data_IF_692241384039
#
_entry.id   IF_692241384039
#
_cell.length_a   1.000
_cell.length_b   1.000
_cell.length_c   1.000
_cell.angle_alpha   90.00
_cell.angle_beta   90.00
_cell.angle_gamma   90.00
#
_symmetry.space_group_name_H-M   'P 1'
#
loop_
_entity.id
_entity.type
_entity.pdbx_description
1 polymer ?
#
# COMPACT_ATOMS: atom_id res chain seq x y z
N UNK A 1 -28.59 21.61 -23.75
CA UNK A 1 -29.02 20.94 -22.93
C UNK A 1 -28.05 20.22 -21.91
N UNK A 2 -28.12 20.43 -20.71
CA UNK A 2 -27.48 19.65 -19.48
C UNK A 2 -27.35 18.02 -19.84
N UNK A 3 -26.11 17.38 -19.75
CA UNK A 3 -26.35 15.80 -20.23
C UNK A 3 -27.01 15.18 -19.07
N UNK A 4 -27.79 14.23 -18.59
CA UNK A 4 -28.69 13.70 -17.99
C UNK A 4 -28.70 12.22 -18.07
N UNK A 5 -28.63 11.28 -16.87
CA UNK A 5 -29.26 9.79 -17.44
C UNK A 5 -28.73 8.95 -16.39
N UNK A 6 -29.29 7.74 -16.42
CA UNK A 6 -28.83 6.52 -15.32
C UNK A 6 -27.35 6.10 -15.89
N UNK A 7 -26.42 5.61 -14.91
CA UNK A 7 -25.49 4.93 -15.05
C UNK A 7 -26.04 3.69 -14.24
N UNK A 8 -25.80 2.51 -14.57
CA UNK A 8 -26.07 1.03 -13.61
C UNK A 8 -24.60 0.41 -13.87
N UNK A 9 -24.47 0.11 -12.80
CA UNK A 9 -22.93 -0.60 -12.48
C UNK A 9 -22.39 -0.52 -11.06
N UNK A 10 -22.14 -1.53 -10.21
CA UNK A 10 -22.19 -2.14 -9.22
C UNK A 10 -21.24 -1.14 -8.08
N UNK A 11 -21.30 -1.07 -6.93
CA UNK A 11 -20.98 -0.63 -6.25
C UNK A 11 -19.38 -0.26 -6.09
N UNK A 12 -18.32 0.54 -5.62
CA UNK A 12 -17.05 0.63 -5.93
C UNK A 12 -16.42 0.26 -7.08
N UNK A 13 -17.53 -0.20 -8.20
CA UNK A 13 -16.74 -0.73 -9.48
C UNK A 13 -15.64 0.77 -10.11
N UNK A 14 -14.54 0.39 -10.16
CA UNK A 14 -13.52 1.14 -10.76
C UNK A 14 -13.45 2.10 -12.03
N UNK A 15 -13.94 1.49 -13.30
CA UNK A 15 -14.06 1.58 -14.26
C UNK A 15 -15.44 2.55 -14.10
N UNK A 16 -16.36 2.60 -13.36
CA UNK A 16 -18.03 3.32 -13.43
C UNK A 16 -17.00 4.73 -12.94
N UNK A 17 -15.79 4.67 -12.33
CA UNK A 17 -15.35 6.04 -11.37
C UNK A 17 -14.79 7.24 -12.66
N UNK A 18 -14.63 6.41 -13.89
CA UNK A 18 -14.57 7.29 -15.55
C UNK A 18 -15.50 8.02 -15.97
N UNK A 19 -16.83 7.60 -15.59
CA UNK A 19 -18.19 8.37 -16.11
C UNK A 19 -18.55 9.03 -14.98
N UNK A 20 -17.96 8.55 -13.74
CA UNK A 20 -18.36 9.67 -12.36
C UNK A 20 -17.69 10.73 -12.37
N UNK A 21 -16.73 10.74 -13.05
CA UNK A 21 -15.79 12.20 -12.51
C UNK A 21 -15.81 12.83 -13.91
N UNK A 22 -16.19 12.55 -15.23
CA UNK A 22 -16.85 13.04 -16.39
C UNK A 22 -18.07 13.84 -15.94
N UNK A 23 -18.89 13.26 -15.65
CA UNK A 23 -20.24 13.74 -15.05
C UNK A 23 -19.69 14.93 -14.25
N UNK A 24 -19.18 14.73 -12.79
CA UNK A 24 -18.75 15.97 -11.86
C UNK A 24 -18.04 17.02 -12.56
N UNK A 25 -17.13 16.73 -13.12
CA UNK A 25 -16.27 17.82 -13.97
C UNK A 25 -16.97 18.78 -15.36
N UNK A 26 -17.83 17.89 -15.46
CA UNK A 26 -18.61 18.44 -16.36
C UNK A 26 -20.22 19.19 -16.16
N UNK A 27 -20.26 18.98 -15.35
CA UNK A 27 -21.75 19.04 -14.38
C UNK A 27 -22.94 18.37 -15.18
N UNK A 28 -22.62 17.19 -15.65
CA UNK A 28 -24.04 15.99 -16.31
C UNK A 28 -24.23 15.81 -15.34
N UNK A 29 -25.68 15.44 -15.08
CA UNK A 29 -26.41 14.92 -13.36
C UNK A 29 -26.58 13.30 -14.21
N UNK A 30 -26.27 12.38 -13.30
CA UNK A 30 -26.02 11.34 -13.33
C UNK A 30 -26.60 10.64 -12.03
N UNK A 31 -27.49 9.63 -12.21
CA UNK A 31 -28.20 9.12 -11.27
C UNK A 31 -27.64 7.57 -11.34
N UNK A 32 -26.99 6.75 -10.36
CA UNK A 32 -26.29 5.56 -10.05
C UNK A 32 -27.54 4.54 -9.86
N UNK A 33 -27.54 3.16 -10.62
CA UNK A 33 -28.05 2.29 -10.24
C UNK A 33 -27.06 1.18 -9.81
N UNK A 34 -27.65 0.18 -9.00
CA UNK A 34 -27.12 -1.14 -8.69
C UNK A 34 -26.93 -1.59 -10.17
N UNK A 35 -25.92 -2.60 -10.68
CA UNK A 35 -25.61 -3.65 -11.47
C UNK A 35 -25.47 -5.16 -11.08
N UNK A 36 -26.44 -6.02 -11.87
CA UNK A 36 -25.93 -7.80 -11.20
C UNK A 36 -26.32 -8.31 -12.60
N UNK A 37 -25.17 -8.34 -12.98
CA UNK A 37 -25.47 -9.58 -14.05
C UNK A 37 -26.28 -10.69 -14.37
N UNK A 38 -26.58 -10.49 -15.31
CA UNK A 38 -27.78 -11.55 -15.94
C UNK A 38 -29.15 -10.99 -14.87
N UNK A 39 -29.17 -10.25 -14.31
CA UNK A 39 -30.19 -9.73 -13.46
C UNK A 39 -30.65 -8.52 -13.85
N UNK A 40 -30.20 -7.22 -13.71
CA UNK A 40 -30.10 -5.81 -14.31
C UNK A 40 -30.12 -5.85 -15.94
N UNK A 41 -29.37 -6.81 -16.45
CA UNK A 41 -29.64 -6.92 -17.98
C UNK A 41 -30.69 -7.29 -18.44
N UNK A 42 -31.63 -7.99 -18.11
CA UNK A 42 -33.05 -8.16 -18.34
C UNK A 42 -33.99 -7.23 -17.75
N UNK A 43 -33.75 -6.18 -17.33
CA UNK A 43 -34.83 -5.00 -17.15
C UNK A 43 -35.74 -4.92 -18.16
N UNK A 44 -36.89 -4.33 -18.32
CA UNK A 44 -37.32 -3.45 -19.45
C UNK A 44 -36.42 -2.23 -20.09
N UNK A 45 -35.88 -1.61 -19.22
CA UNK A 45 -34.92 -0.37 -19.71
C UNK A 45 -33.88 -0.36 -20.01
N UNK A 46 -33.04 -2.09 -20.20
CA UNK A 46 -31.69 -2.31 -20.52
C UNK A 46 -32.17 -3.45 -20.95
N UNK A 47 -32.92 -4.10 -21.66
CA UNK A 47 -33.33 -5.37 -22.40
C UNK A 47 -32.74 -5.12 -24.19
N UNK A 48 -32.32 -5.92 -24.29
CA UNK A 48 -31.83 -5.68 -25.78
C UNK A 48 -30.92 -4.82 -26.33
N UNK A 49 -30.43 -3.49 -25.27
CA UNK A 49 -29.74 -2.20 -25.63
C UNK A 49 -28.24 -2.54 -25.26
N UNK A 50 -28.12 -3.78 -24.71
CA UNK A 50 -26.88 -3.71 -24.36
C UNK A 50 -25.92 -4.80 -25.13
N UNK A 51 -24.91 -5.35 -24.94
CA UNK A 51 -24.00 -6.86 -25.47
C UNK A 51 -24.37 -7.07 -23.71
N UNK A 52 -24.46 -8.73 -23.37
CA UNK A 52 -24.36 -9.64 -22.27
C UNK A 52 -23.03 -9.06 -20.98
N UNK A 53 -23.86 -9.19 -19.97
CA UNK A 53 -22.64 -9.42 -19.16
C UNK A 53 -21.61 -7.74 -18.97
N UNK A 54 -21.97 -6.82 -19.54
CA UNK A 54 -21.17 -5.74 -19.63
C UNK A 54 -21.25 -4.76 -18.68
N UNK A 55 -20.58 -4.18 -17.79
CA UNK A 55 -20.65 -2.90 -17.02
C UNK A 55 -19.84 -1.92 -17.23
N UNK A 56 -19.79 -0.41 -16.75
CA UNK A 56 -21.04 0.41 -16.53
C UNK A 56 -21.80 0.65 -18.03
N UNK A 57 -22.81 0.91 -18.00
CA UNK A 57 -23.81 0.61 -18.94
C UNK A 57 -24.62 2.06 -18.34
N UNK A 58 -24.87 2.85 -19.48
CA UNK A 58 -25.69 4.29 -19.52
C UNK A 58 -26.74 4.61 -20.24
N UNK A 59 -27.66 5.01 -20.06
CA UNK A 59 -28.96 5.39 -20.63
C UNK A 59 -29.93 6.83 -20.14
N UNK A 60 -29.39 7.73 -21.23
CA UNK A 60 -29.76 9.21 -20.95
C UNK A 60 -31.22 9.15 -20.66
N UNK A 61 -31.66 10.41 -20.16
CA UNK A 61 -32.93 10.68 -19.10
C UNK A 61 -34.28 10.84 -20.12
N UNK A 62 -33.96 11.16 -21.62
CA UNK A 62 -34.75 11.20 -22.90
C UNK A 62 -34.78 9.89 -23.47
N UNK A 63 -34.07 8.90 -22.76
CA UNK A 63 -33.80 7.59 -23.15
C UNK A 63 -33.37 7.20 -24.80
N UNK A 64 -33.15 8.02 -25.82
CA UNK A 64 -32.88 8.64 -26.79
C UNK A 64 -31.37 7.33 -27.54
N UNK A 65 -30.51 7.62 -26.12
CA UNK A 65 -28.94 7.17 -25.93
C UNK A 65 -29.19 6.20 -25.18
N UNK A 66 -27.96 5.31 -25.42
CA UNK A 66 -27.40 4.53 -24.46
C UNK A 66 -26.07 4.17 -24.93
N UNK A 67 -25.13 3.93 -24.05
CA UNK A 67 -24.00 3.59 -24.11
C UNK A 67 -23.20 2.61 -23.25
N UNK A 68 -22.47 1.72 -23.99
CA UNK A 68 -21.27 0.60 -23.18
C UNK A 68 -20.42 1.22 -22.87
N UNK A 69 -19.19 0.39 -22.64
CA UNK A 69 -17.70 0.85 -22.27
C UNK A 69 -17.24 2.49 -21.39
N UNK A 70 -16.81 2.15 -20.46
CA UNK A 70 -16.71 3.39 -19.25
C UNK A 70 -16.11 4.32 -20.74
N UNK A 71 -15.43 4.61 -21.40
CA UNK A 71 -14.75 5.49 -22.33
C UNK A 71 -15.19 6.49 -23.39
N UNK A 72 -16.59 5.35 -23.50
CA UNK A 72 -17.48 6.50 -24.62
C UNK A 72 -18.88 6.83 -23.77
N UNK A 73 -18.63 6.10 -22.71
CA UNK A 73 -19.97 7.19 -21.44
C UNK A 73 -19.14 8.29 -21.77
N UNK A 74 -17.84 8.06 -20.21
CA UNK A 74 -17.64 9.33 -19.72
C UNK A 74 -17.32 10.30 -21.20
N UNK A 75 -16.77 10.18 -21.96
CA UNK A 75 -16.75 11.08 -23.00
C UNK A 75 -17.76 11.73 -24.03
N UNK A 76 -19.13 11.10 -23.37
CA UNK A 76 -20.41 11.95 -23.83
C UNK A 76 -20.98 12.55 -22.42
N UNK A 77 -20.60 12.09 -21.08
CA UNK A 77 -20.96 12.81 -20.09
C UNK A 77 -20.03 14.04 -20.13
N UNK A 78 -18.85 13.97 -20.85
CA UNK A 78 -17.65 14.85 -20.43
C UNK A 78 -18.42 16.49 -21.15
N UNK A 79 -17.34 17.38 -20.94
CA UNK A 79 -17.77 18.49 -21.79
C UNK A 79 -16.26 18.64 -22.66
N UNK A 80 -16.13 20.11 -23.37
CA UNK A 80 -14.99 20.48 -24.54
C UNK A 80 -13.60 19.72 -24.15
N UNK A 81 -13.76 20.73 -22.97
CA UNK A 81 -12.01 20.17 -21.74
C UNK A 81 -12.17 19.03 -21.51
N UNK A 82 -12.60 18.55 -21.20
CA UNK A 82 -12.63 16.99 -21.18
C UNK A 82 -12.10 15.84 -22.26
N UNK A 83 -12.82 16.28 -22.77
CA UNK A 83 -12.61 15.69 -24.93
C UNK A 83 -11.43 16.56 -24.81
N UNK A 84 -10.96 17.22 -24.39
CA UNK A 84 -9.33 17.80 -24.66
C UNK A 84 -9.64 18.66 -25.86
N UNK A 85 -10.60 19.43 -26.12
CA UNK A 85 -10.42 20.37 -26.98
C UNK A 85 -10.34 19.65 -28.77
N UNK A 86 -8.89 20.49 -28.98
CA UNK A 86 -8.62 20.09 -30.22
C UNK A 86 -7.62 19.13 -30.09
N UNK A 87 -7.04 18.38 -29.23
CA UNK A 87 -6.27 17.19 -28.84
C UNK A 87 -6.95 15.74 -28.40
N UNK A 88 -8.16 15.73 -28.65
CA UNK A 88 -9.22 14.55 -28.63
C UNK A 88 -8.57 13.35 -28.95
N UNK A 89 -7.78 13.05 -29.89
CA UNK A 89 -7.38 12.05 -30.31
C UNK A 89 -5.79 11.84 -29.34
N UNK A 90 -5.49 12.72 -27.99
CA UNK A 90 -4.31 12.43 -27.34
C UNK A 90 -5.24 11.70 -26.11
N UNK A 91 -6.64 12.41 -25.70
CA UNK A 91 -7.06 12.03 -24.79
C UNK A 91 -7.34 9.94 -25.02
N UNK A 92 -8.05 10.36 -26.55
CA UNK A 92 -8.70 8.64 -26.92
C UNK A 92 -7.07 7.78 -27.08
N UNK A 93 -6.14 8.41 -26.95
CA UNK A 93 -4.96 7.51 -26.63
C UNK A 93 -4.54 7.01 -25.39
N UNK A 94 -4.74 7.90 -24.41
CA UNK A 94 -4.38 7.73 -23.20
C UNK A 94 -5.41 6.53 -22.24
N UNK A 95 -6.97 7.00 -22.77
CA UNK A 95 -7.80 6.25 -22.81
C UNK A 95 -7.36 4.57 -23.34
N UNK A 96 -7.44 4.58 -24.24
CA UNK A 96 -6.79 3.33 -25.31
C UNK A 96 -5.58 2.68 -24.76
N UNK A 97 -4.36 3.08 -24.25
CA UNK A 97 -3.33 2.56 -23.22
C UNK A 97 -3.82 2.65 -22.11
N UNK A 98 -4.85 3.17 -21.39
CA UNK A 98 -4.91 2.68 -19.67
C UNK A 98 -5.34 1.07 -19.66
N UNK A 99 -6.72 1.05 -20.92
CA UNK A 99 -7.39 -0.19 -21.16
C UNK A 99 -6.36 -1.66 -21.94
N UNK A 100 -5.60 -1.26 -22.18
CA UNK A 100 -4.92 -2.28 -22.88
C UNK A 100 -3.52 -2.56 -22.45
N UNK A 101 -3.27 -1.36 -21.11
CA UNK A 101 -1.44 -1.79 -20.88
C UNK A 101 -2.02 -1.62 -18.95
N UNK A 102 -2.39 -0.49 -19.31
CA UNK A 102 -2.06 -0.33 -17.53
C UNK A 102 -3.13 -1.05 -16.60
N UNK A 103 -4.91 -1.11 -17.21
CA UNK A 103 -5.65 -1.87 -16.02
C UNK A 103 -5.24 -3.34 -16.04
N UNK A 104 -5.23 -4.09 -17.20
CA UNK A 104 -4.78 -5.84 -17.23
C UNK A 104 -3.64 -6.12 -15.95
N UNK A 105 -2.93 -5.32 -16.40
CA UNK A 105 -1.26 -5.26 -15.65
C UNK A 105 -1.95 -5.06 -14.05
N UNK A 106 -2.24 -3.87 -13.60
CA UNK A 106 -2.53 -3.34 -12.33
C UNK A 106 -4.16 -4.37 -11.82
N UNK A 107 -4.93 -4.98 -12.78
CA UNK A 107 -5.69 -5.83 -12.46
C UNK A 107 -5.19 -7.49 -11.99
N UNK A 108 -3.90 -7.96 -12.95
CA UNK A 108 -3.97 -8.99 -12.48
C UNK A 108 -2.82 -8.98 -11.10
N UNK A 109 -2.57 -7.79 -11.07
CA UNK A 109 -1.67 -8.09 -9.35
C UNK A 109 -2.55 -8.14 -8.09
N UNK A 110 -3.98 -6.67 -8.28
CA UNK A 110 -4.34 -6.37 -7.28
C UNK A 110 -5.84 -7.51 -7.37
N UNK A 111 -6.61 -7.47 -8.30
CA UNK A 111 -7.67 -9.10 -7.73
C UNK A 111 -7.27 -9.91 -6.75
N UNK A 112 -6.16 -10.93 -7.06
CA UNK A 112 -5.91 -11.47 -6.19
C UNK A 112 -5.96 -11.05 -4.97
N UNK A 113 -5.16 -9.93 -4.57
CA UNK A 113 -5.36 -9.40 -3.13
C UNK A 113 -6.60 -9.02 -2.27
N UNK A 114 -7.64 -9.10 -3.36
CA UNK A 114 -8.70 -8.65 -2.80
C UNK A 114 -9.53 -9.80 -3.20
N UNK A 115 -9.05 -11.14 -3.22
CA UNK A 115 -9.98 -12.33 -3.19
C UNK A 115 -11.32 -12.33 -4.80
N UNK A 116 -10.72 -11.29 -5.06
CA UNK A 116 -11.81 -11.38 -7.05
C UNK A 116 -10.84 -12.40 -7.67
N UNK A 117 -9.79 -12.72 -7.89
CA UNK A 117 -9.22 -13.93 -8.77
C UNK A 117 -8.53 -14.74 -7.59
N UNK A 118 -8.31 -16.20 -8.21
CA UNK A 118 -7.05 -16.47 -7.91
C UNK A 118 -5.91 -16.25 -7.98
N UNK A 119 -4.75 -16.46 -6.98
CA UNK A 119 -3.41 -16.63 -7.62
C UNK A 119 -2.94 -16.95 -8.33
N UNK A 120 -2.62 -16.60 -9.35
CA UNK A 120 -1.13 -16.77 -10.74
C UNK A 120 0.16 -16.23 -10.64
N UNK A 121 1.00 -17.18 -9.72
CA UNK A 121 2.18 -16.24 -8.93
C UNK A 121 2.57 -16.09 -10.54
N UNK A 122 2.72 -16.88 -11.82
CA UNK A 122 3.65 -16.31 -12.84
C UNK A 122 2.98 -14.47 -13.41
N UNK A 123 1.61 -15.32 -13.59
CA UNK A 123 1.23 -13.91 -14.24
C UNK A 123 1.20 -12.42 -13.26
N UNK A 124 1.18 -13.03 -11.97
CA UNK A 124 1.61 -11.33 -10.63
C UNK A 124 3.09 -11.03 -10.86
N UNK A 125 4.06 -11.81 -11.48
CA UNK A 125 5.47 -11.85 -11.79
C UNK A 125 5.74 -10.67 -12.91
N UNK A 126 4.97 -10.60 -14.13
CA UNK A 126 4.68 -10.16 -15.55
C UNK A 126 4.20 -9.07 -15.09
N UNK A 127 3.17 -9.48 -14.59
CA UNK A 127 2.27 -7.82 -14.49
C UNK A 127 3.11 -6.90 -13.26
N UNK A 128 3.95 -7.33 -12.18
CA UNK A 128 4.69 -6.23 -11.44
C UNK A 128 5.88 -5.85 -12.45
N UNK A 129 6.37 -6.61 -13.55
CA UNK A 129 7.53 -6.21 -14.24
C UNK A 129 6.61 -4.76 -15.57
N UNK A 130 5.78 -5.17 -15.95
CA UNK A 130 4.71 -4.74 -16.47
C UNK A 130 4.32 -2.86 -15.92
N UNK A 131 3.87 -2.98 -14.77
CA UNK A 131 3.89 -2.02 -13.85
C UNK A 131 5.10 -1.27 -13.93
N UNK A 132 6.01 -1.86 -13.07
CA UNK A 132 7.50 -0.78 -13.13
C UNK A 132 7.90 0.00 -14.33
N UNK A 133 7.44 -0.98 -15.63
CA UNK A 133 8.05 -0.61 -16.98
C UNK A 133 6.68 0.77 -17.39
N UNK A 134 5.52 0.72 -17.29
CA UNK A 134 4.61 1.85 -17.87
C UNK A 134 4.87 2.97 -16.65
N UNK A 135 5.05 2.66 -15.02
CA UNK A 135 5.34 3.45 -14.28
C UNK A 135 6.91 4.58 -14.39
N UNK A 136 7.93 3.88 -15.11
CA UNK A 136 8.56 4.76 -15.27
C UNK A 136 8.55 5.82 -16.56
N UNK A 137 7.67 5.27 -17.77
CA UNK A 137 7.23 5.84 -18.72
C UNK A 137 6.58 7.18 -18.70
N UNK A 138 5.38 6.64 -17.87
CA UNK A 138 4.62 8.00 -17.02
C UNK A 138 5.41 8.55 -16.03
N UNK A 139 6.60 8.25 -15.22
CA UNK A 139 7.16 9.18 -14.53
C UNK A 139 7.98 10.00 -15.47
N UNK A 140 8.51 9.62 -16.35
CA UNK A 140 9.52 10.34 -17.16
C UNK A 140 8.45 11.17 -18.33
N UNK A 141 7.51 10.88 -18.87
CA UNK A 141 6.38 11.76 -19.74
C UNK A 141 6.19 12.91 -18.79
N UNK A 142 5.29 12.76 -17.34
CA UNK A 142 4.93 13.54 -16.42
C UNK A 142 5.94 14.66 -16.23
N UNK A 143 7.03 14.18 -15.98
CA UNK A 143 8.13 15.46 -15.72
C UNK A 143 8.57 16.41 -16.36
N UNK A 144 7.71 16.57 -17.53
CA UNK A 144 7.72 18.11 -18.11
C UNK A 144 6.03 18.22 -18.53
N UNK A 145 5.18 18.04 -17.83
CA UNK A 145 3.80 18.23 -17.80
C UNK A 145 3.15 17.91 -16.64
N UNK A 146 2.18 19.00 -16.20
CA UNK A 146 1.21 19.40 -15.63
C UNK A 146 -0.12 18.14 -15.27
N UNK A 147 -0.54 17.98 -16.67
CA UNK A 147 -1.53 17.33 -16.85
C UNK A 147 -1.25 15.76 -17.76
N UNK A 148 -1.72 14.89 -17.91
CA UNK A 148 -1.70 14.47 -19.58
C UNK A 148 -1.97 14.50 -20.97
N UNK A 149 -3.36 15.59 -21.28
CA UNK A 149 -3.26 16.38 -22.60
C UNK A 149 -3.55 17.87 -22.17
N UNK A 150 -2.62 18.55 -22.81
CA UNK A 150 -2.49 20.40 -22.41
C UNK A 150 -2.12 20.52 -21.16
N UNK A 151 -2.73 21.70 -20.86
CA UNK A 151 -2.50 22.41 -19.78
C UNK A 151 -3.69 22.55 -18.31
N UNK A 152 -4.76 21.65 -18.72
CA UNK A 152 -5.79 21.31 -18.08
C UNK A 152 -6.19 20.17 -17.61
N UNK A 153 -7.23 19.65 -16.66
CA UNK A 153 -7.15 18.32 -16.58
C UNK A 153 -8.23 17.49 -17.62
N UNK A 154 -8.43 16.92 -18.58
CA UNK A 154 -8.95 16.23 -19.23
C UNK A 154 -9.39 14.18 -18.97
N UNK A 155 -10.37 14.51 -19.63
CA UNK A 155 -10.58 12.50 -19.37
C UNK A 155 -9.29 12.01 -19.48
N UNK A 156 -8.10 12.06 -20.19
CA UNK A 156 -7.03 11.38 -20.08
C UNK A 156 -6.44 11.22 -18.39
N UNK A 157 -6.47 12.46 -17.67
CA UNK A 157 -5.91 12.15 -16.66
C UNK A 157 -6.97 11.48 -15.67
N UNK A 158 -7.80 11.94 -15.86
CA UNK A 158 -9.53 10.89 -15.03
C UNK A 158 -9.25 9.33 -15.06
N UNK A 159 -9.04 9.13 -16.55
CA UNK A 159 -9.33 8.14 -17.00
C UNK A 159 -7.50 6.88 -15.99
N UNK A 160 -6.28 7.69 -16.37
CA UNK A 160 -4.93 6.71 -15.62
C UNK A 160 -5.48 6.92 -14.23
N UNK A 161 -6.06 7.77 -13.68
CA UNK A 161 -6.21 8.51 -12.51
C UNK A 161 -6.78 6.83 -11.88
N UNK A 162 -8.04 6.61 -12.56
CA UNK A 162 -8.44 5.52 -11.77
C UNK A 162 -8.30 4.63 -12.17
N UNK A 163 -7.42 4.00 -13.01
CA UNK A 163 -6.95 2.55 -13.42
C UNK A 163 -5.45 2.92 -12.35
N UNK A 164 -4.67 3.82 -11.59
CA UNK A 164 -4.26 3.79 -10.64
C UNK A 164 -4.26 4.13 -8.96
N UNK A 165 -5.55 4.49 -9.18
CA UNK A 165 -5.89 4.37 -7.90
C UNK A 165 -6.32 3.56 -7.34
N UNK A 166 -6.46 1.71 -8.21
CA UNK A 166 -6.70 0.93 -7.70
C UNK A 166 -5.21 -0.14 -7.36
N UNK A 167 -4.39 0.42 -7.89
CA UNK A 167 -2.60 0.04 -7.61
C UNK A 167 -2.44 0.98 -6.02
N UNK A 168 -2.31 2.25 -6.00
CA UNK A 168 -1.98 3.02 -5.21
C UNK A 168 -2.94 2.61 -3.98
N UNK A 169 -4.32 2.53 -3.80
CA UNK A 169 -5.18 2.28 -2.27
C UNK A 169 -4.68 1.09 -2.14
N UNK A 170 -3.94 -0.41 -2.80
CA UNK A 170 -3.49 -1.94 -2.11
C UNK A 170 -2.46 -2.22 -2.27
N UNK A 171 -1.44 -2.37 -3.12
CA UNK A 171 -0.60 -2.77 -3.29
C UNK A 171 0.67 -2.22 -3.59
N UNK A 172 0.79 -0.85 -3.76
CA UNK A 172 1.71 -0.14 -4.36
C UNK A 172 1.92 1.14 -2.60
N UNK A 173 3.01 0.88 -2.22
CA UNK A 173 3.47 1.74 -0.57
C UNK A 173 4.18 2.63 -0.90
N UNK A 174 4.18 3.32 -0.35
CA UNK A 174 5.25 4.64 -0.13
C UNK A 174 6.76 4.33 -0.68
N UNK A 175 7.79 3.04 -0.72
CA UNK A 175 8.75 2.92 -1.20
C UNK A 175 8.57 2.33 -2.39
N UNK A 176 7.41 1.46 -2.98
CA UNK A 176 6.60 1.19 -4.32
C UNK A 176 7.18 2.78 -5.29
N UNK A 177 6.47 3.36 -4.62
CA UNK A 177 6.35 4.89 -5.04
C UNK A 177 7.30 5.78 -5.17
N UNK A 178 8.37 5.62 -4.57
CA UNK A 178 9.89 6.70 -4.16
C UNK A 178 10.49 6.79 -5.52
N UNK A 179 10.43 5.78 -6.17
CA UNK A 179 11.43 5.92 -7.66
C UNK A 179 10.49 7.03 -8.66
N UNK A 180 9.22 6.98 -8.51
CA UNK A 180 8.09 7.82 -9.22
C UNK A 180 7.55 9.50 -8.83
N UNK A 181 8.50 9.77 -8.90
CA UNK A 181 8.08 11.54 -8.27
C UNK A 181 7.22 12.42 -8.95
N UNK A 182 7.31 12.58 -10.26
CA UNK A 182 6.00 13.07 -11.55
C UNK A 182 4.95 11.98 -11.39
N UNK A 183 5.02 11.21 -11.07
CA UNK A 183 3.86 10.12 -10.94
C UNK A 183 3.16 10.26 -10.16
N UNK A 184 3.60 10.42 -8.25
CA UNK A 184 3.35 11.21 -7.56
C UNK A 184 2.75 12.06 -7.15
N UNK A 185 3.55 12.61 -7.30
CA UNK A 185 2.79 14.84 -8.05
C UNK A 185 1.33 14.64 -8.33
N UNK A 186 1.50 14.63 -9.42
CA UNK A 186 0.30 13.54 -10.78
C UNK A 186 -0.85 13.48 -9.86
N UNK A 187 -0.77 12.28 -8.99
CA UNK A 187 -1.69 11.29 -8.54
C UNK A 187 -2.23 12.25 -7.75
N UNK A 188 -1.37 12.75 -6.63
CA UNK A 188 -2.11 13.73 -5.41
C UNK A 188 -2.53 15.36 -6.18
N UNK A 189 -2.69 15.59 -7.26
CA UNK A 189 -2.83 16.74 -7.53
C UNK A 189 -4.11 16.49 -8.33
N UNK A 190 -4.46 14.99 -8.84
CA UNK A 190 -5.69 14.90 -9.32
C UNK A 190 -7.25 14.63 -8.45
N UNK A 191 -6.07 13.46 -7.23
CA UNK A 191 -6.89 13.05 -6.03
C UNK A 191 -7.68 13.71 -5.57
N UNK A 192 -6.86 14.87 -4.95
CA UNK A 192 -7.00 16.21 -4.44
C UNK A 192 -8.02 17.18 -4.77
N UNK A 193 -8.49 17.18 -5.90
CA UNK A 193 -9.81 17.87 -6.72
C UNK A 193 -10.90 17.59 -6.30
N UNK A 194 -12.10 18.74 -5.88
CA UNK A 194 -13.07 18.41 -5.00
C UNK A 194 -14.00 17.14 -5.76
N UNK A 195 -14.31 17.30 -7.34
CA UNK A 195 -14.38 16.79 -8.07
C UNK A 195 -14.70 14.93 -7.94
N UNK A 196 -12.48 14.74 -7.73
CA UNK A 196 -12.53 13.69 -7.54
C UNK A 196 -12.73 12.68 -6.32
N UNK A 197 -12.63 14.06 -5.37
CA UNK A 197 -12.89 13.37 -3.92
C UNK A 197 -14.67 13.07 -3.39
N UNK A 198 -15.37 13.90 -4.19
CA UNK A 198 -16.67 13.82 -4.26
C UNK A 198 -17.26 12.45 -4.89
N UNK A 199 -16.48 11.87 -5.36
CA UNK A 199 -16.53 10.51 -6.39
C UNK A 199 -15.84 9.20 -5.57
N UNK A 200 -14.54 9.23 -5.19
CA UNK A 200 -13.94 8.36 -5.22
C UNK A 200 -13.20 8.32 -3.65
N UNK A 201 -14.06 9.58 -2.72
CA UNK A 201 -13.61 9.79 -1.32
C UNK A 201 -11.94 10.33 -0.89
N UNK A 202 -11.90 11.13 0.07
CA UNK A 202 -10.87 12.03 0.51
C UNK A 202 -9.74 10.58 0.37
N UNK A 203 -8.41 10.70 -0.45
CA UNK A 203 -7.09 10.04 -0.51
C UNK A 203 -6.66 10.07 0.72
N UNK A 204 -6.96 8.47 1.18
CA UNK A 204 -6.06 8.01 1.64
C UNK A 204 -4.45 7.67 1.02
N UNK A 205 -3.92 9.02 0.78
CA UNK A 205 -2.22 9.07 0.68
C UNK A 205 -1.32 9.16 2.12
N UNK A 206 -1.44 7.89 2.20
CA UNK A 206 0.03 7.89 3.71
C UNK A 206 1.26 8.56 2.71
N UNK A 207 1.23 9.64 3.68
CA UNK A 207 2.27 10.71 2.98
C UNK A 207 1.93 12.16 2.79
N UNK A 208 1.25 12.51 3.73
CA UNK A 208 1.52 14.46 3.48
C UNK A 208 0.93 14.97 2.07
N UNK A 209 -0.21 15.71 2.23
CA UNK A 209 -0.51 16.81 1.22
C UNK A 209 0.68 17.91 1.46
N UNK A 210 1.31 18.38 0.43
CA UNK A 210 1.76 19.53 0.04
C UNK A 210 1.12 21.06 0.76
N UNK A 211 1.41 21.92 1.56
CA UNK A 211 0.70 22.94 1.65
C UNK A 211 0.35 23.82 0.20
N UNK A 212 -0.82 24.04 0.63
CA UNK A 212 -1.20 25.61 0.34
C UNK A 212 -2.96 26.09 0.40
N UNK A 213 -3.65 26.50 1.17
CA UNK A 213 -4.15 27.68 1.02
C UNK A 213 -6.12 27.28 1.19
N UNK A 214 -5.80 27.99 2.31
CA UNK A 214 -7.41 28.08 2.26
C UNK A 214 -8.65 27.07 2.68
N UNK A 215 -9.60 27.01 4.23
CA UNK A 215 -10.11 28.12 5.10
C UNK A 215 -10.93 27.17 5.86
N UNK A 216 -10.64 28.01 7.33
CA UNK A 216 -11.70 27.45 8.06
C UNK A 216 -11.95 28.88 8.55
N UNK A 217 -13.83 28.45 9.24
CA UNK A 217 -14.33 30.20 9.29
C UNK A 217 -13.75 30.35 10.59
N UNK A 218 -14.19 31.91 10.56
CA UNK A 218 -14.11 32.69 11.46
C UNK A 218 -14.58 32.55 12.79
N UNK A 219 -14.55 32.80 13.96
CA UNK A 219 -14.98 34.10 14.79
C UNK A 219 -14.31 35.75 14.82
N UNK A 220 -15.56 36.28 14.80
CA UNK A 220 -15.74 37.73 15.57
C UNK A 220 -14.56 38.22 16.04
N UNK A 221 -14.00 39.49 15.02
CA UNK A 221 -13.20 40.82 15.07
C UNK A 221 -13.13 41.34 16.86
N UNK A 222 -11.96 41.68 16.74
CA UNK A 222 -11.69 43.19 16.75
C UNK A 222 -9.99 43.77 16.64
N UNK A 223 -10.61 44.99 16.27
CA UNK A 223 -9.61 45.83 15.45
C UNK A 223 -8.14 46.09 16.49
N UNK A 224 -6.84 46.27 15.56
CA UNK A 224 -6.02 47.74 15.18
C UNK A 224 -4.75 47.73 14.45
N UNK A 225 -4.79 48.95 13.34
CA UNK A 225 -3.53 49.36 12.75
C UNK A 225 -2.19 49.11 12.32
N UNK A 226 -2.27 49.28 11.10
CA UNK A 226 -0.95 48.52 10.41
C UNK A 226 -0.03 50.20 10.48
N UNK A 227 1.08 50.55 10.37
CA UNK A 227 1.29 49.97 9.40
C UNK A 227 3.37 49.71 8.90
N UNK A 228 3.68 48.98 7.83
CA UNK A 228 5.02 48.63 6.56
C UNK A 228 6.20 48.91 7.42
N UNK A 229 7.35 48.39 6.57
CA UNK A 229 8.34 48.75 5.80
C UNK A 229 8.93 47.49 5.21
N UNK A 230 9.49 48.11 3.85
CA UNK A 230 10.07 47.13 2.86
C UNK A 230 12.02 47.04 3.57
N UNK A 231 12.04 46.29 2.82
CA UNK A 231 13.60 46.16 1.77
C UNK A 231 14.46 45.40 1.70
N UNK A 232 14.85 44.53 0.85
CA UNK A 232 15.81 43.76 0.34
C UNK A 232 17.12 44.83 0.03
N UNK A 233 18.19 44.62 0.27
CA UNK A 233 18.84 43.32 -0.57
C UNK A 233 19.91 43.00 -0.37
N UNK A 234 20.16 41.35 -0.93
CA UNK A 234 21.58 40.30 -0.60
C UNK A 234 22.53 41.40 -1.34
N UNK A 235 23.83 41.01 -1.80
CA UNK A 235 24.11 39.38 -1.14
C UNK A 235 26.17 39.54 -0.67
N UNK A 236 26.19 37.96 -1.06
CA UNK A 236 27.55 37.52 -0.65
C UNK A 236 28.22 37.06 0.33
N UNK A 237 28.71 35.73 0.93
CA UNK A 237 28.84 35.13 1.62
C UNK A 237 28.50 33.26 1.62
N UNK A 238 29.06 32.58 1.13
CA UNK A 238 29.05 31.21 0.89
C UNK A 238 30.02 30.87 2.06
N UNK A 239 29.17 30.24 3.48
CA UNK A 239 30.08 28.68 4.07
C UNK A 239 28.92 27.63 4.41
N UNK A 240 29.20 26.59 4.34
CA UNK A 240 28.56 25.50 4.24
C UNK A 240 27.24 24.91 5.21
N UNK A 241 25.90 24.75 4.55
CA UNK A 241 25.11 24.23 5.10
C UNK A 241 25.28 23.01 6.05
N UNK A 242 25.65 22.79 6.58
CA UNK A 242 25.51 21.61 8.18
C UNK A 242 23.64 21.14 7.58
N UNK A 243 23.81 19.82 6.53
CA UNK A 243 22.89 19.00 6.59
C UNK A 243 22.09 18.71 8.25
N UNK A 244 20.92 19.27 8.73
CA UNK A 244 19.90 19.16 9.62
C UNK A 244 19.51 17.61 9.22
N UNK A 245 20.49 16.59 10.64
CA UNK A 245 20.07 15.55 10.87
C UNK A 245 18.69 15.17 10.76
N UNK A 246 17.98 14.66 10.07
CA UNK A 246 16.41 14.32 10.33
C UNK A 246 15.62 13.93 11.47
N UNK A 247 14.79 14.98 12.33
CA UNK A 247 14.09 14.56 13.60
C UNK A 247 13.89 13.03 13.16
N UNK A 248 13.98 12.59 14.00
CA UNK A 248 13.70 11.30 14.92
C UNK A 248 11.97 11.15 15.51
N UNK A 249 11.13 10.60 14.15
CA UNK A 249 10.18 10.33 14.72
C UNK A 249 10.36 9.53 15.91
N UNK A 250 9.62 10.07 17.13
CA UNK A 250 10.01 9.59 18.44
C UNK A 250 9.49 7.50 18.36
N UNK A 251 10.23 6.65 18.36
CA UNK A 251 10.01 5.55 18.92
C UNK A 251 8.97 4.94 19.73
N UNK A 252 7.82 4.65 19.47
CA UNK A 252 7.00 4.45 20.95
C UNK A 252 7.65 2.95 21.32
N UNK A 253 8.69 1.71 20.98
CA UNK A 253 9.44 0.97 21.55
C UNK A 253 10.45 1.40 22.65
N UNK A 254 10.73 2.54 22.41
CA UNK A 254 11.85 3.59 23.57
C UNK A 254 10.86 4.27 24.64
N UNK A 255 9.82 4.14 24.61
CA UNK A 255 8.87 4.48 25.53
C UNK A 255 8.57 3.45 26.62
N UNK A 256 8.31 2.39 26.83
CA UNK A 256 8.45 0.79 27.22
C UNK A 256 9.12 1.24 28.48
N UNK A 257 8.98 0.63 29.60
CA UNK A 257 10.02 0.90 30.91
C UNK A 257 11.17 0.08 30.73
N UNK A 258 11.83 0.79 31.28
CA UNK A 258 13.41 -0.29 30.98
C UNK A 258 13.67 -1.18 32.36
N UNK A 259 14.21 -2.64 31.57
CA UNK A 259 13.89 -3.68 32.18
C UNK A 259 14.91 -3.89 32.78
N UNK A 260 15.73 -5.14 33.62
CA UNK A 260 17.31 -5.46 33.85
C UNK A 260 18.27 -5.87 32.70
N UNK A 261 17.17 -6.64 32.29
CA UNK A 261 17.66 -7.13 30.58
C UNK A 261 18.30 -6.49 29.54
N UNK A 262 19.39 -6.00 29.12
CA UNK A 262 19.97 -5.28 28.05
C UNK A 262 20.20 -6.34 26.78
N UNK A 263 19.09 -5.74 25.49
CA UNK A 263 19.03 -6.54 24.56
C UNK A 263 20.87 -6.29 23.84
N UNK A 264 21.19 -5.09 23.72
CA UNK A 264 22.79 -5.25 22.86
C UNK A 264 23.62 -6.47 23.65
N UNK A 265 23.86 -6.10 25.33
CA UNK A 265 24.24 -7.06 25.54
C UNK A 265 23.98 -8.94 25.87
N UNK A 266 22.99 -8.93 25.67
CA UNK A 266 22.43 -10.15 25.44
C UNK A 266 22.64 -10.74 24.07
N UNK A 267 22.68 -9.62 22.73
CA UNK A 267 23.22 -10.21 21.26
C UNK A 267 24.40 -10.58 21.50
N UNK A 268 25.22 -9.59 22.28
CA UNK A 268 26.94 -10.00 22.35
C UNK A 268 27.07 -11.55 23.13
N UNK A 269 26.40 -11.61 23.98
CA UNK A 269 26.52 -12.83 24.77
C UNK A 269 26.53 -13.91 23.95
N UNK A 270 25.48 -14.17 23.09
CA UNK A 270 24.63 -14.92 22.24
C UNK A 270 25.49 -15.48 21.19
N UNK A 271 26.20 -14.36 20.76
CA UNK A 271 27.29 -14.36 19.58
C UNK A 271 29.16 -14.84 19.79
N UNK A 272 29.16 -14.44 21.16
CA UNK A 272 30.42 -14.69 21.58
C UNK A 272 30.06 -16.40 22.60
N UNK A 273 29.59 -16.67 23.16
CA UNK A 273 29.41 -17.66 24.48
C UNK A 273 28.75 -18.85 23.37
N UNK A 274 28.92 -20.12 24.37
CA UNK A 274 28.21 -21.43 23.82
C UNK A 274 27.07 -21.14 24.24
N UNK A 275 25.20 -21.04 23.80
CA UNK A 275 24.54 -20.90 23.97
C UNK A 275 24.15 -21.48 25.20
N UNK A 276 24.21 -22.91 25.50
CA UNK A 276 23.82 -23.95 26.64
C UNK A 276 23.92 -23.44 27.86
N UNK A 277 25.59 -23.27 28.00
CA UNK A 277 26.29 -23.50 29.15
C UNK A 277 26.88 -21.73 29.63
N UNK A 278 26.47 -20.63 28.60
CA UNK A 278 26.77 -19.85 29.34
C UNK A 278 25.32 -18.47 29.10
N UNK A 279 25.09 -18.44 28.14
CA UNK A 279 24.56 -17.24 27.40
C UNK A 279 22.75 -17.36 27.81
N UNK A 280 22.42 -18.62 27.64
CA UNK A 280 21.11 -18.91 28.05
C UNK A 280 20.73 -19.02 29.82
N UNK A 281 21.78 -19.54 30.56
CA UNK A 281 22.07 -19.02 32.28
C UNK A 281 22.20 -17.79 32.46
N UNK A 282 22.68 -17.04 31.24
CA UNK A 282 22.52 -15.58 31.74
C UNK A 282 21.67 -14.58 30.96
N UNK A 283 20.79 -15.47 30.41
CA UNK A 283 19.46 -14.39 29.75
C UNK A 283 18.21 -14.58 30.74
N UNK A 284 18.50 -16.18 31.20
CA UNK A 284 17.67 -16.37 32.74
C UNK A 284 17.34 -15.54 33.68
N UNK A 285 18.90 -15.26 33.98
CA UNK A 285 19.24 -14.44 35.48
C UNK A 285 18.69 -13.22 34.83
N UNK A 286 18.66 -12.72 33.52
CA UNK A 286 18.45 -10.87 33.46
C UNK A 286 17.11 -11.09 32.89
N UNK A 287 16.52 -11.64 32.36
CA UNK A 287 14.94 -11.94 31.99
C UNK A 287 13.74 -11.73 32.59
N UNK A 288 13.36 -10.80 32.99
CA UNK A 288 12.07 -10.23 33.76
C UNK A 288 10.92 -10.17 33.09
N UNK A 289 9.57 -11.56 33.23
CA UNK A 289 8.38 -11.58 32.50
C UNK A 289 7.57 -10.38 32.41
N UNK A 290 8.01 -9.67 33.30
CA UNK A 290 7.16 -8.13 33.40
C UNK A 290 7.37 -7.22 32.43
N UNK A 291 8.62 -7.21 32.45
CA UNK A 291 9.01 -6.19 30.79
C UNK A 291 9.72 -6.70 29.60
N UNK A 292 10.08 -8.07 29.74
CA UNK A 292 10.13 -8.69 28.66
C UNK A 292 9.27 -9.79 28.14
N UNK A 293 9.15 -10.29 27.02
CA UNK A 293 8.25 -11.50 26.54
C UNK A 293 8.89 -12.13 25.08
N UNK A 294 9.05 -13.49 25.31
CA UNK A 294 9.03 -14.49 24.52
C UNK A 294 7.66 -15.38 23.37
N UNK A 295 8.03 -14.72 22.14
CA UNK A 295 6.95 -15.29 21.76
C UNK A 295 7.66 -16.18 20.67
N UNK A 296 6.78 -17.09 19.96
CA UNK A 296 6.47 -18.31 18.77
C UNK A 296 6.07 -17.49 17.91
N UNK A 297 6.19 -18.04 16.71
CA UNK A 297 5.68 -17.71 15.37
C UNK A 297 5.82 -18.60 14.03
N UNK A 298 4.51 -18.71 13.69
CA UNK A 298 4.55 -20.19 12.57
C UNK A 298 3.71 -19.64 11.47
N UNK A 299 4.27 -19.47 10.41
CA UNK A 299 4.16 -19.03 8.74
C UNK A 299 2.59 -19.72 8.78
N UNK A 300 1.40 -19.25 8.45
CA UNK A 300 0.27 -19.84 7.72
C UNK A 300 0.21 -20.57 6.66
N UNK A 301 0.83 -20.47 5.80
CA UNK A 301 0.91 -20.85 4.21
C UNK A 301 2.48 -21.72 4.03
N UNK A 302 2.19 -22.91 4.77
CA UNK A 302 3.65 -23.87 3.78
C UNK A 302 3.05 -24.15 3.01
N UNK A 303 2.17 -24.48 2.50
CA UNK A 303 1.88 -25.14 1.18
C UNK A 303 2.51 -24.17 -0.41
N UNK A 304 2.77 -23.18 0.17
CA UNK A 304 3.21 -21.91 -0.52
C UNK A 304 5.12 -21.82 -0.30
N UNK A 305 5.82 -22.65 0.38
CA UNK A 305 7.17 -23.22 0.89
C UNK A 305 7.83 -23.83 -0.49
N UNK A 306 7.87 -23.56 -1.41
CA UNK A 306 8.38 -24.50 -2.79
C UNK A 306 9.77 -24.95 -2.61
N UNK A 307 10.94 -23.91 -2.40
CA UNK A 307 12.07 -23.65 -2.59
C UNK A 307 13.00 -23.78 -1.12
N UNK A 308 13.67 -24.32 -0.77
CA UNK A 308 14.34 -23.67 1.03
C UNK A 308 15.31 -22.51 0.65
N UNK A 309 15.83 -22.28 -0.69
CA UNK A 309 16.35 -20.78 -1.08
C UNK A 309 15.38 -19.75 -1.00
N UNK A 310 13.56 -19.89 -1.63
CA UNK A 310 12.88 -18.93 -1.39
C UNK A 310 12.09 -18.65 0.20
N UNK A 311 12.22 -19.87 0.70
CA UNK A 311 11.82 -19.58 1.92
C UNK A 311 12.77 -18.96 2.63
N UNK A 312 13.95 -18.61 2.40
CA UNK A 312 15.17 -18.42 3.48
C UNK A 312 14.97 -16.89 2.79
N UNK A 313 15.11 -16.69 1.55
CA UNK A 313 14.45 -15.27 0.82
C UNK A 313 13.36 -14.54 1.72
N UNK A 314 12.86 -14.94 2.04
CA UNK A 314 10.97 -14.89 2.57
C UNK A 314 11.54 -14.26 4.29
N UNK A 315 12.25 -14.73 4.74
CA UNK A 315 12.50 -15.03 6.20
C UNK A 315 13.30 -13.60 6.25
N UNK A 316 14.04 -13.39 5.52
CA UNK A 316 15.44 -12.41 4.90
C UNK A 316 14.81 -10.82 4.42
N UNK A 317 13.69 -10.85 3.84
CA UNK A 317 12.94 -9.77 3.55
C UNK A 317 12.14 -9.69 4.76
N UNK A 318 11.63 -10.28 5.66
CA UNK A 318 10.97 -9.97 6.93
C UNK A 318 11.71 -9.31 7.86
N UNK A 319 13.13 -10.05 8.00
CA UNK A 319 14.37 -9.23 9.10
C UNK A 319 14.61 -7.67 8.43
N UNK A 320 14.61 -7.63 7.21
CA UNK A 320 14.68 -6.50 6.36
C UNK A 320 13.73 -5.27 6.60
N UNK A 321 12.97 -5.72 6.70
CA UNK A 321 11.59 -4.87 6.80
C UNK A 321 11.72 -4.32 8.79
N UNK A 322 12.28 -5.60 9.16
CA UNK A 322 12.19 -4.95 10.97
C UNK A 322 13.88 -4.47 11.50
N UNK A 323 14.39 -3.72 10.50
CA UNK A 323 16.02 -3.31 10.55
C UNK A 323 15.60 -2.79 11.64
N UNK A 324 14.55 -1.65 11.76
CA UNK A 324 14.48 -0.68 12.55
C UNK A 324 13.93 -0.83 14.05
N UNK A 325 13.40 -2.04 14.56
CA UNK A 325 13.51 -3.03 15.47
C UNK A 325 14.16 -3.59 16.18
N UNK A 326 15.57 -3.72 15.14
CA UNK A 326 16.51 -4.73 15.60
C UNK A 326 17.03 -4.27 17.11
N UNK A 327 16.91 -2.79 17.39
CA UNK A 327 17.37 -2.23 18.75
C UNK A 327 16.42 -2.96 19.89
N UNK A 328 15.21 -3.54 20.02
CA UNK A 328 14.59 -3.56 20.66
C UNK A 328 13.89 -5.18 20.53
N UNK A 329 14.79 -6.04 20.03
CA UNK A 329 13.96 -7.09 19.55
C UNK A 329 15.39 -8.07 19.11
N UNK A 330 15.10 -9.45 19.45
CA UNK A 330 16.19 -10.72 18.94
C UNK A 330 15.00 -11.65 18.83
N UNK A 331 15.57 -12.66 17.22
CA UNK A 331 14.65 -13.23 17.26
C UNK A 331 15.69 -14.58 16.47
N UNK A 332 15.21 -16.20 16.60
CA UNK A 332 16.08 -17.26 15.37
C UNK A 332 14.49 -17.76 14.53
N UNK A 333 14.60 -17.46 13.39
CA UNK A 333 13.76 -17.99 12.26
C UNK A 333 13.96 -19.00 11.91
N UNK A 334 13.42 -20.35 11.59
CA UNK A 334 14.27 -21.54 11.39
C UNK A 334 12.77 -22.19 10.44
N UNK A 335 13.83 -22.51 9.11
CA UNK A 335 13.34 -23.37 8.29
C UNK A 335 13.23 -24.88 8.16
N UNK A 336 11.91 -25.57 8.51
CA UNK A 336 12.34 -26.96 8.85
C UNK A 336 11.60 -27.62 7.40
N UNK A 337 12.25 -28.96 7.25
CA UNK A 337 11.59 -30.00 6.15
C UNK A 337 12.67 -29.73 5.08
N UNK A 338 12.06 -30.08 3.52
CA UNK A 338 12.71 -29.84 2.63
C UNK A 338 12.01 -29.42 1.56
N UNK A 339 12.43 -29.01 -0.14
CA UNK A 339 11.51 -28.11 -0.92
C UNK A 339 10.06 -29.12 -1.37
N UNK A 340 9.23 -27.96 -1.28
CA UNK A 340 7.59 -28.39 -1.48
C UNK A 340 7.30 -29.03 -0.22
N UNK A 341 7.81 -29.46 1.34
CA UNK A 341 7.21 -30.24 2.11
C UNK A 341 8.43 -29.37 3.52
N UNK A 342 8.14 -27.98 3.63
CA UNK A 342 8.69 -27.14 4.66
C UNK A 342 8.12 -26.17 5.49
N UNK A 343 8.32 -25.94 6.26
CA UNK A 343 7.71 -25.30 7.09
C UNK A 343 8.25 -24.11 8.04
N UNK A 344 7.74 -22.94 8.36
CA UNK A 344 8.70 -21.29 8.67
C UNK A 344 8.49 -21.00 10.73
N UNK A 345 9.10 -21.58 10.88
CA UNK A 345 8.74 -20.82 12.58
C UNK A 345 10.04 -19.78 13.18
N UNK A 346 9.47 -19.50 14.34
CA UNK A 346 10.05 -18.78 14.73
C UNK A 346 9.93 -18.72 15.81
N UNK A 347 11.37 -17.77 17.16
CA UNK A 347 10.70 -17.34 18.45
C UNK A 347 11.99 -16.26 18.33
N UNK A 348 10.80 -15.44 19.10
CA UNK A 348 11.30 -13.79 19.35
C UNK A 348 11.21 -13.46 20.75
N UNK A 349 12.19 -12.36 21.11
CA UNK A 349 12.45 -11.67 22.15
C UNK A 349 12.70 -10.27 22.14
N UNK A 350 11.49 -9.44 23.14
CA UNK A 350 11.02 -8.33 22.58
C UNK A 350 11.30 -7.56 24.27
N UNK A 351 11.21 -5.93 24.30
CA UNK A 351 10.24 -5.24 25.59
C UNK A 351 9.44 -5.24 25.19
N UNK A 352 8.36 -5.19 26.96
CA UNK A 352 7.26 -5.25 26.81
C UNK A 352 6.27 -6.49 26.48
N UNK A 353 4.97 -6.48 27.13
CA UNK A 353 4.33 -7.55 27.36
C UNK A 353 3.44 -8.35 26.37
N UNK A 354 3.04 -7.28 25.40
CA UNK A 354 2.15 -7.38 24.32
C UNK A 354 3.52 -7.61 22.90
N UNK A 355 2.41 -7.80 21.93
CA UNK A 355 2.57 -8.43 20.53
C UNK A 355 2.92 -6.84 19.87
N UNK A 356 4.77 -6.93 19.74
CA UNK A 356 5.72 -5.60 19.67
C UNK A 356 4.70 -5.30 17.85
N UNK A 357 4.37 -6.01 17.12
CA UNK A 357 3.72 -5.43 15.80
C UNK A 357 2.96 -4.71 15.98
N UNK A 358 1.78 -4.56 17.19
CA UNK A 358 0.95 -3.81 17.39
C UNK A 358 1.26 -2.63 18.12
N UNK A 359 2.83 -2.08 18.85
CA UNK A 359 2.89 -1.09 18.82
C UNK A 359 3.28 0.60 17.98
N UNK A 360 3.18 -0.05 16.38
CA UNK A 360 3.92 0.55 15.64
C UNK A 360 3.50 -0.43 14.44
N UNK A 361 3.11 1.00 13.25
CA UNK A 361 2.28 0.39 12.09
C UNK A 361 3.64 0.44 11.33
N UNK A 362 4.56 0.75 11.53
CA UNK A 362 5.90 0.48 10.95
C UNK A 362 6.41 -0.81 11.34
N UNK A 363 5.91 -1.62 12.57
CA UNK A 363 6.21 -3.17 12.50
C UNK A 363 5.64 -3.86 11.85
N UNK A 364 3.99 -3.94 11.50
CA UNK A 364 3.09 -4.77 10.81
C UNK A 364 3.24 -5.14 9.45
N UNK A 365 4.85 -5.52 9.05
CA UNK A 365 5.03 -5.62 7.75
C UNK A 365 5.09 -7.49 7.53
N UNK A 366 4.46 -8.65 7.52
CA UNK A 366 4.35 -9.58 7.38
C UNK A 366 3.55 -10.29 8.79
N UNK A 367 3.76 -10.00 9.83
CA UNK A 367 3.57 -10.37 10.92
C UNK A 367 2.05 -11.21 10.89
N UNK A 368 1.24 -10.58 10.30
CA UNK A 368 0.23 -11.03 9.98
C UNK A 368 0.13 -12.77 9.12
N UNK A 369 1.08 -13.19 8.32
CA UNK A 369 1.44 -14.37 7.77
C UNK A 369 1.59 -15.24 8.51
N UNK A 370 1.87 -14.47 10.26
CA UNK A 370 2.46 -15.86 11.17
C UNK A 370 1.18 -15.67 12.21
N UNK A 371 0.83 -17.18 12.66
CA UNK A 371 -0.01 -17.19 13.99
C UNK A 371 1.60 -16.68 15.20
N UNK A 372 0.94 -16.22 16.22
CA UNK A 372 1.83 -15.60 16.90
C UNK A 372 1.04 -16.21 18.79
N UNK A 373 2.30 -17.23 19.70
CA UNK A 373 1.87 -17.24 20.61
C UNK A 373 2.90 -16.77 21.62
N UNK A 374 2.69 -16.08 22.80
CA UNK A 374 2.89 -15.97 24.19
C UNK A 374 3.43 -17.46 24.74
N UNK A 375 4.93 -17.42 24.95
CA UNK A 375 5.96 -18.46 25.14
C UNK A 375 6.27 -18.21 26.98
N UNK A 376 6.19 -18.91 28.27
CA UNK A 376 7.16 -18.86 29.07
C UNK A 376 8.34 -20.03 29.03
N UNK A 377 9.35 -19.69 29.41
CA UNK A 377 10.47 -19.63 29.48
C UNK A 377 10.68 -21.03 30.81
N UNK A 378 9.98 -20.39 31.36
CA UNK A 378 10.20 -21.69 32.73
C UNK A 378 9.72 -23.24 32.54
N UNK A 379 8.41 -23.06 31.35
CA UNK A 379 8.04 -24.29 31.25
C UNK A 379 9.02 -25.04 30.64
N UNK A 380 9.81 -26.71 30.85
CA UNK A 380 10.60 -27.30 29.67
C UNK A 380 10.42 -27.48 28.45
N UNK A 381 8.95 -27.28 28.19
CA UNK A 381 8.70 -27.43 26.66
C UNK A 381 9.11 -26.49 25.96
N UNK A 382 8.34 -24.66 26.05
CA UNK A 382 8.77 -23.78 25.73
C UNK A 382 9.91 -23.03 26.13
N UNK A 383 11.07 -23.74 26.71
CA UNK A 383 12.33 -23.45 27.05
C UNK A 383 13.35 -24.22 25.85
N UNK A 384 12.81 -25.96 25.61
CA UNK A 384 13.45 -26.24 24.39
C UNK A 384 13.13 -25.73 23.06
N UNK A 385 12.07 -25.27 22.88
CA UNK A 385 11.71 -24.71 21.68
C UNK A 385 12.57 -23.44 21.44
N UNK A 386 12.34 -22.82 22.26
CA UNK A 386 13.71 -21.50 22.48
C UNK A 386 14.44 -21.83 21.96
N UNK A 387 15.33 -22.94 23.10
CA UNK A 387 16.48 -22.89 22.46
C UNK A 387 16.88 -23.85 21.20
N UNK A 388 16.35 -24.58 20.62
CA UNK A 388 16.16 -24.92 19.23
C UNK A 388 16.36 -24.19 18.40
N UNK A 389 15.26 -22.77 18.41
CA UNK A 389 15.26 -22.13 17.17
C UNK A 389 16.18 -21.59 17.61
N UNK A 390 16.88 -20.91 18.84
CA UNK A 390 18.37 -19.86 18.75
C UNK A 390 19.25 -20.68 18.52
N UNK A 391 19.40 -22.36 18.09
CA UNK A 391 20.76 -23.23 17.96
C UNK A 391 20.41 -22.94 16.06
N UNK A 392 19.26 -22.88 15.72
CA UNK A 392 19.00 -23.26 13.97
C UNK A 392 18.81 -24.90 14.44
N UNK A 393 18.64 -25.40 15.20
CA UNK A 393 18.37 -27.36 15.56
C UNK A 393 17.24 -27.63 15.81
N UNK A 394 16.72 -28.69 15.47
CA UNK A 394 16.25 -29.50 16.09
C UNK A 394 14.65 -30.03 14.99
N UNK A 395 13.83 -30.36 15.70
CA UNK A 395 12.75 -30.85 14.69
C UNK A 395 11.27 -30.08 14.60
N UNK A 396 10.72 -30.07 13.95
CA UNK A 396 9.40 -29.67 13.89
C UNK A 396 8.20 -30.34 13.00
N UNK A 397 7.23 -31.14 13.79
CA UNK A 397 6.08 -31.81 12.81
C UNK A 397 6.75 -32.81 12.14
N UNK A 398 8.32 -33.65 12.36
CA UNK A 398 8.87 -34.88 11.74
C UNK A 398 9.67 -34.37 10.60
N UNK A 399 9.84 -32.55 10.45
CA UNK A 399 10.72 -31.86 9.65
C UNK A 399 12.03 -31.49 10.33
N UNK A 400 12.99 -31.99 9.99
CA UNK A 400 14.04 -31.36 10.61
C UNK A 400 14.89 -30.21 10.04
N UNK A 401 15.38 -29.75 10.99
CA UNK A 401 15.95 -27.92 10.15
C UNK A 401 17.19 -27.69 9.49
N UNK A 402 16.39 -27.12 8.30
CA UNK A 402 17.23 -27.01 7.37
C UNK A 402 17.80 -26.02 6.76
N UNK A 403 17.66 -25.08 7.75
CA UNK A 403 18.12 -23.68 7.61
C UNK A 403 17.37 -22.83 8.89
N UNK A 404 18.48 -21.57 9.35
CA UNK A 404 17.94 -21.07 10.66
C UNK A 404 18.75 -19.60 10.42
N UNK A 405 17.94 -18.69 10.48
CA UNK A 405 18.38 -17.28 10.72
C UNK A 405 18.32 -16.23 11.70
N UNK A 406 19.56 -15.87 12.01
CA UNK A 406 19.25 -15.13 13.59
C UNK A 406 19.22 -13.51 13.02
N UNK A 407 18.14 -13.10 13.69
CA UNK A 407 17.95 -11.66 13.93
C UNK A 407 18.06 -10.90 15.14
N UNK A 408 19.02 -9.93 14.94
CA UNK A 408 20.52 -9.67 15.73
C UNK A 408 20.88 -8.37 15.47
#
# INVERSE_FOLDING_TARGET
MVVSGTLYTPAKYHKAYRCLLAAKFSGAKVTVADYVPGVTDQSPNLAGKFPPNECPLFVSSDGKQSFFEANAIAHYLGNAQLRGDKEEQMVMQWGSFTDSVILPSVGTWVYPTLGVKDINKNSIVKAKENVTKFMEYLNNYMSKVTYLVGEKITQADLTVFTALQLLFTTVFDENARKPYPHVVRWYTTIANQPEVIAVCGSPTVEGKASSNGCEKPAPAKKEKAKPAAKSAPKPAGEEPEEEEAPKKKENKLALLPPGKLNLEEWKRMFSNNDLDSVALPWLMENFEPENYSIWYCEYKYPDELNQLFQSKNLVRGFFQRMESATKYCFAGQNIYGKAKDSQISGVWLWRGTGLIFELSEDLQADYECYTWKKMDPKKPEDFKIMRDHWKCEGSYHNRECADGIIFK
#
